data_IF_189502643634
#
_entry.id   IF_189502643634
#
_cell.length_a   1.000
_cell.length_b   1.000
_cell.length_c   1.000
_cell.angle_alpha   90.00
_cell.angle_beta   90.00
_cell.angle_gamma   90.00
#
_symmetry.space_group_name_H-M   'P 1'
#
loop_
_entity.id
_entity.type
_entity.pdbx_description
1 polymer ?
#
# COMPACT_ATOMS: atom_id res chain seq x y z
N UNK A 1 -12.17 -12.06 2.96
CA UNK A 1 -12.57 -12.35 2.00
C UNK A 1 -11.57 -14.31 1.83
N UNK A 2 -11.85 -15.04 1.22
CA UNK A 2 -11.08 -16.26 1.08
C UNK A 2 -9.70 -15.95 -0.25
N UNK A 3 -8.79 -15.99 0.33
CA UNK A 3 -7.42 -15.81 -0.87
C UNK A 3 -7.44 -16.79 -2.27
N UNK A 4 -7.92 -15.90 -3.13
CA UNK A 4 -7.87 -17.26 -4.32
C UNK A 4 -6.63 -16.94 -5.12
N UNK A 5 -5.31 -17.95 -4.95
CA UNK A 5 -4.27 -17.92 -5.40
C UNK A 5 -4.08 -17.00 -7.29
N UNK A 6 -5.05 -17.22 -8.09
CA UNK A 6 -5.46 -17.12 -9.26
C UNK A 6 -5.52 -15.77 -9.71
N UNK A 7 -6.53 -15.07 -8.55
CA UNK A 7 -6.51 -13.94 -8.72
C UNK A 7 -5.49 -12.92 -8.82
N UNK A 8 -4.20 -13.37 -7.65
CA UNK A 8 -3.35 -12.49 -7.74
C UNK A 8 -1.94 -12.96 -9.20
N UNK A 9 -1.25 -11.67 -9.16
CA UNK A 9 -0.30 -11.27 -10.04
C UNK A 9 1.01 -10.61 -9.39
N UNK A 10 2.11 -10.87 -9.46
CA UNK A 10 3.20 -10.56 -9.22
C UNK A 10 3.41 -9.59 -10.50
N UNK A 11 3.89 -8.56 -9.93
CA UNK A 11 4.40 -7.57 -11.10
C UNK A 11 5.89 -7.44 -10.75
N UNK A 12 6.34 -7.93 -9.97
CA UNK A 12 7.83 -8.46 -9.65
C UNK A 12 7.84 -9.65 -8.30
N UNK A 13 8.16 -10.63 -8.72
CA UNK A 13 7.97 -11.93 -8.09
C UNK A 13 9.45 -11.85 -7.11
N UNK A 14 9.33 -11.69 -5.70
CA UNK A 14 9.90 -12.01 -4.36
C UNK A 14 10.73 -13.36 -4.61
N UNK A 15 12.03 -13.54 -4.30
CA UNK A 15 12.33 -14.83 -3.58
C UNK A 15 11.96 -15.95 -2.97
N UNK A 16 11.07 -15.49 -1.83
CA UNK A 16 10.74 -15.71 -0.48
C UNK A 16 9.28 -15.67 -0.64
N UNK A 17 8.59 -16.47 -0.68
CA UNK A 17 7.19 -15.96 -0.31
C UNK A 17 5.84 -16.85 0.19
N UNK A 18 4.73 -16.98 0.73
CA UNK A 18 3.60 -17.79 0.43
C UNK A 18 2.48 -17.49 0.55
N UNK A 19 1.60 -18.48 -0.36
CA UNK A 19 0.29 -17.36 -0.81
C UNK A 19 -0.66 -18.88 0.17
N UNK A 20 -1.35 -18.85 1.10
CA UNK A 20 -2.89 -19.37 1.22
C UNK A 20 -4.33 -18.89 1.96
N UNK A 21 -4.84 -19.71 1.87
CA UNK A 21 -6.07 -19.09 1.62
C UNK A 21 -6.89 -17.85 2.60
N UNK A 22 -5.84 -17.73 4.13
CA UNK A 22 -6.22 -17.06 4.75
C UNK A 22 -4.94 -15.81 5.10
N UNK A 23 -3.65 -16.29 4.55
CA UNK A 23 -2.73 -15.39 4.26
C UNK A 23 -1.69 -15.51 3.09
N UNK A 24 -1.08 -13.93 2.96
CA UNK A 24 0.37 -13.47 2.15
C UNK A 24 1.81 -13.19 3.12
N UNK A 25 2.49 -14.65 2.78
CA UNK A 25 4.05 -13.93 3.63
C UNK A 25 5.23 -13.53 2.68
N UNK A 26 5.76 -12.27 2.79
CA UNK A 26 6.53 -12.02 1.75
C UNK A 26 7.73 -11.65 2.67
N UNK A 27 9.19 -12.25 2.17
CA UNK A 27 10.30 -12.31 2.69
C UNK A 27 11.04 -10.93 1.65
N UNK A 28 11.15 -10.21 2.01
CA UNK A 28 11.98 -8.58 1.22
C UNK A 28 13.36 -9.18 1.12
N UNK A 29 13.55 -9.05 -0.13
CA UNK A 29 14.55 -9.04 -0.83
C UNK A 29 15.53 -7.46 -0.48
N UNK A 30 16.79 -7.36 -0.32
CA UNK A 30 17.54 -6.21 -0.06
C UNK A 30 17.39 -5.63 -1.29
N UNK A 31 17.93 -4.26 -0.81
CA UNK A 31 17.99 -3.21 -2.34
C UNK A 31 16.53 -2.91 -3.04
N UNK A 32 15.54 -3.42 -2.58
CA UNK A 32 14.14 -3.17 -3.25
C UNK A 32 13.43 -1.87 -3.23
N UNK A 33 12.84 -1.36 -3.78
CA UNK A 33 12.02 0.27 -3.28
C UNK A 33 11.03 0.74 -4.26
N UNK A 34 10.26 1.41 -3.77
CA UNK A 34 9.36 2.25 -4.82
C UNK A 34 9.44 3.79 -4.86
N UNK A 35 10.47 4.08 -5.52
CA UNK A 35 10.78 5.93 -5.62
C UNK A 35 11.16 6.25 -6.93
N UNK A 36 10.56 7.77 -7.05
CA UNK A 36 10.37 8.37 -8.75
C UNK A 36 11.18 10.00 -8.21
N UNK A 37 12.54 9.72 -8.37
CA UNK A 37 13.25 11.26 -8.43
C UNK A 37 13.09 12.62 -7.79
N UNK A 38 11.74 12.86 -7.37
CA UNK A 38 11.41 14.22 -6.28
C UNK A 38 12.28 13.74 -4.82
N UNK A 39 13.31 15.55 -5.19
CA UNK A 39 14.14 15.67 -4.37
C UNK A 39 15.82 14.95 -4.50
N UNK A 40 15.11 13.55 -4.26
CA UNK A 40 16.42 12.52 -3.99
C UNK A 40 17.35 12.25 -5.47
N UNK A 41 16.62 12.88 -6.79
CA UNK A 41 17.11 12.50 -7.90
C UNK A 41 17.29 11.28 -8.65
N UNK A 42 16.99 9.96 -7.87
CA UNK A 42 17.28 8.78 -8.02
C UNK A 42 15.50 7.79 -8.63
N UNK A 43 15.90 6.57 -8.80
CA UNK A 43 14.18 5.65 -9.81
C UNK A 43 14.53 4.55 -8.88
N UNK A 44 13.89 4.17 -8.31
CA UNK A 44 13.72 2.34 -7.71
C UNK A 44 12.62 2.46 -8.27
N UNK A 45 12.38 1.24 -8.78
CA UNK A 45 11.12 0.55 -9.48
C UNK A 45 11.38 -0.96 -9.03
N UNK A 46 11.29 -1.97 -7.59
CA UNK A 46 12.01 -2.85 -8.20
C UNK A 46 11.21 -3.67 -7.02
N UNK A 47 10.39 -2.80 -6.16
CA UNK A 47 10.04 -3.62 -4.67
C UNK A 47 8.98 -5.03 -5.28
N UNK A 48 8.97 -6.02 -4.66
CA UNK A 48 8.48 -6.69 -5.28
C UNK A 48 6.16 -5.90 -5.00
N UNK A 49 5.28 -6.23 -6.18
CA UNK A 49 4.22 -6.15 -5.58
C UNK A 49 3.04 -7.16 -6.13
N UNK A 50 2.53 -7.65 -5.39
CA UNK A 50 1.08 -8.26 -5.46
C UNK A 50 0.11 -7.74 -5.50
N UNK A 51 -0.80 -7.90 -7.13
CA UNK A 51 -2.12 -7.42 -7.05
C UNK A 51 -3.23 -8.02 -8.11
N UNK A 52 -4.20 -7.65 -7.34
CA UNK A 52 -5.33 -8.25 -8.33
C UNK A 52 -5.73 -6.85 -9.51
N UNK A 53 -6.72 -7.27 -10.40
CA UNK A 53 -7.44 -6.32 -11.04
C UNK A 53 -8.87 -6.30 -10.69
N UNK A 54 -9.52 -4.94 -10.86
CA UNK A 54 -10.43 -4.68 -11.47
C UNK A 54 -11.33 -3.46 -12.14
N UNK A 55 -12.41 -3.80 -12.25
CA UNK A 55 -13.02 -2.47 -13.08
C UNK A 55 -13.68 -1.64 -12.37
N UNK A 56 -14.13 -2.11 -11.00
CA UNK A 56 -15.24 -1.77 -9.91
C UNK A 56 -14.66 -0.14 -9.82
N UNK A 57 -15.35 0.91 -10.01
CA UNK A 57 -14.70 2.65 -9.85
C UNK A 57 -15.23 2.86 -8.50
N UNK A 58 -16.13 1.94 -7.82
CA UNK A 58 -16.49 2.47 -6.11
C UNK A 58 -16.23 1.25 -5.27
N UNK A 59 -15.21 1.24 -4.92
CA UNK A 59 -15.05 0.03 -3.97
C UNK A 59 -13.84 0.72 -2.71
N UNK A 60 -13.60 -0.59 -1.58
CA UNK A 60 -12.97 -0.26 -0.69
C UNK A 60 -11.48 -1.68 -0.39
N UNK A 61 -10.68 -1.97 -0.54
CA UNK A 61 -10.20 -3.01 -0.15
C UNK A 61 -9.01 -2.74 1.43
N UNK A 62 -9.34 -3.82 2.11
CA UNK A 62 -8.79 -3.92 4.00
C UNK A 62 -7.69 -4.78 3.72
N UNK A 63 -7.07 -4.31 4.52
CA UNK A 63 -5.74 -5.62 4.75
C UNK A 63 -5.38 -5.23 5.86
N UNK A 64 -4.68 -6.29 6.73
CA UNK A 64 -3.94 -6.01 8.07
C UNK A 64 -3.28 -6.71 7.74
N UNK A 65 -1.74 -5.86 8.00
CA UNK A 65 0.02 -6.23 7.64
C UNK A 65 0.40 -6.39 9.05
N UNK A 66 1.35 -7.65 9.22
CA UNK A 66 2.30 -7.79 10.91
C UNK A 66 3.77 -8.17 10.12
N UNK A 67 4.54 -7.05 10.67
CA UNK A 67 5.88 -6.87 10.07
C UNK A 67 7.02 -6.62 10.96
N UNK A 68 8.05 -7.68 11.16
CA UNK A 68 9.13 -7.70 12.20
C UNK A 68 10.70 -6.59 11.57
N UNK A 69 10.43 -5.98 11.03
CA UNK A 69 10.88 -4.31 10.39
C UNK A 69 12.23 -3.91 11.30
N UNK A 70 13.21 -4.18 11.33
CA UNK A 70 14.29 -3.83 12.21
C UNK A 70 15.72 -2.69 11.68
N UNK A 71 15.54 -2.87 9.95
CA UNK A 71 16.61 -1.97 9.27
C UNK A 71 15.90 -0.33 9.06
N UNK A 72 16.64 0.42 8.52
CA UNK A 72 15.74 1.57 7.71
C UNK A 72 14.78 1.36 6.89
N UNK A 73 14.18 2.26 6.85
CA UNK A 73 13.43 2.12 5.16
C UNK A 73 12.67 0.94 4.96
N UNK A 74 12.57 -0.86 5.77
CA UNK A 74 11.80 -1.91 5.47
C UNK A 74 10.81 -1.38 5.79
N UNK A 75 9.55 -1.61 4.90
CA UNK A 75 8.14 -1.26 4.34
C UNK A 75 7.37 -2.32 3.79
N UNK A 76 5.97 -1.83 4.39
CA UNK A 76 5.07 -2.87 3.79
C UNK A 76 3.50 -2.46 3.89
N UNK A 77 2.45 -2.27 2.99
CA UNK A 77 1.53 -1.86 3.07
C UNK A 77 0.92 -2.24 2.06
N UNK A 78 -0.53 -1.54 1.39
CA UNK A 78 -1.45 -1.39 0.41
C UNK A 78 -0.54 -0.27 -0.86
N UNK A 79 -0.94 -1.03 -2.24
CA UNK A 79 -0.28 -0.66 -3.36
C UNK A 79 -1.35 -0.41 -4.51
N UNK A 80 -1.47 0.34 -5.13
CA UNK A 80 -2.09 0.64 -6.42
C UNK A 80 -0.97 0.45 -7.54
N UNK A 81 -0.46 -0.20 -8.60
CA UNK A 81 0.74 0.21 -9.22
C UNK A 81 0.08 -0.58 -11.05
N UNK A 82 0.02 1.33 -11.54
CA UNK A 82 -0.34 0.51 -12.95
C UNK A 82 0.73 0.37 -13.97
N UNK A 83 2.16 1.51 -13.52
CA UNK A 83 3.22 1.19 -14.33
C UNK A 83 3.76 1.98 -13.34
N UNK A 84 5.98 2.23 -13.52
CA UNK A 84 6.63 2.77 -13.28
C UNK A 84 7.19 4.40 -13.01
N UNK A 85 5.68 4.71 -13.39
CA UNK A 85 5.63 6.01 -13.23
C UNK A 85 4.55 6.57 -12.58
N UNK A 86 3.62 5.47 -12.39
CA UNK A 86 2.17 6.08 -11.68
C UNK A 86 1.69 5.19 -10.92
N UNK A 87 1.70 4.97 -9.64
CA UNK A 87 1.41 3.94 -8.84
C UNK A 87 1.39 4.92 -7.04
N UNK A 88 0.48 4.33 -6.00
CA UNK A 88 0.42 5.23 -5.10
C UNK A 88 0.44 3.94 -4.24
N UNK A 89 0.90 4.35 -3.27
CA UNK A 89 1.42 3.34 -1.88
C UNK A 89 0.95 3.92 -0.61
N UNK A 90 0.66 3.35 0.19
CA UNK A 90 0.57 3.30 1.68
C UNK A 90 1.01 2.19 3.19
N UNK A 91 1.54 2.69 3.70
CA UNK A 91 2.92 1.71 4.62
C UNK A 91 3.10 2.63 5.79
N UNK A 92 3.92 1.46 6.75
CA UNK A 92 4.52 1.63 7.49
C UNK A 92 6.33 1.22 6.99
N UNK A 93 6.93 2.64 7.44
CA UNK A 93 8.66 2.48 7.26
C UNK A 93 9.43 2.54 8.10
N UNK A 94 9.73 1.55 8.71
CA UNK A 94 10.97 1.62 9.76
C UNK A 94 11.95 2.49 9.66
N UNK A 95 12.07 3.67 11.12
CA UNK A 95 13.29 4.49 10.96
C UNK A 95 13.98 4.10 11.62
N UNK A 96 13.70 3.40 13.09
CA UNK A 96 14.73 3.46 14.11
C UNK A 96 14.00 2.48 15.12
N UNK A 97 14.65 2.42 16.40
CA UNK A 97 13.96 1.92 17.35
C UNK A 97 12.48 2.50 18.46
N UNK A 98 12.63 3.72 18.42
CA UNK A 98 11.98 4.96 19.03
C UNK A 98 10.84 5.04 17.92
N UNK A 99 11.21 5.25 16.91
CA UNK A 99 9.67 5.24 15.89
C UNK A 99 9.99 4.96 14.25
N UNK A 100 8.83 4.96 13.71
CA UNK A 100 8.92 4.29 12.54
C UNK A 100 8.04 5.49 11.71
N UNK A 101 7.71 5.55 10.50
CA UNK A 101 6.90 5.99 9.98
C UNK A 101 5.51 5.50 9.45
N UNK A 102 4.09 6.10 9.61
CA UNK A 102 3.28 5.72 8.63
C UNK A 102 2.95 6.73 7.70
N UNK A 103 3.51 6.43 6.47
CA UNK A 103 3.41 7.09 4.99
C UNK A 103 2.70 6.47 4.19
N UNK A 104 2.50 7.35 3.18
CA UNK A 104 2.22 7.17 1.78
C UNK A 104 2.88 7.94 0.62
N UNK A 105 2.58 7.90 -0.40
CA UNK A 105 3.37 8.54 -1.55
C UNK A 105 2.57 7.95 -3.04
N UNK A 106 2.36 8.79 -3.48
CA UNK A 106 1.88 9.50 -4.83
C UNK A 106 2.65 9.30 -5.86
N UNK A 107 2.87 8.76 -6.80
CA UNK A 107 3.47 8.98 -7.99
C UNK A 107 2.91 9.24 -9.02
N UNK A 108 2.70 10.36 -9.90
CA UNK A 108 2.05 10.64 -11.12
C UNK A 108 3.54 11.24 -11.93
N UNK A 109 3.07 10.79 -13.22
CA UNK A 109 4.11 11.14 -14.48
C UNK A 109 5.61 11.01 -13.99
N UNK A 110 6.02 10.04 -13.07
CA UNK A 110 7.07 9.87 -12.49
C UNK A 110 7.85 11.02 -11.46
N UNK A 111 7.16 11.43 -10.67
CA UNK A 111 7.24 11.93 -9.53
C UNK A 111 6.67 11.88 -8.07
N UNK A 112 7.44 11.67 -7.11
CA UNK A 112 6.70 10.82 -5.75
C UNK A 112 6.21 12.01 -5.13
N UNK A 113 5.26 11.75 -4.37
CA UNK A 113 4.98 12.91 -3.37
C UNK A 113 4.62 12.17 -2.02
N UNK A 114 5.52 12.23 -1.48
CA UNK A 114 5.66 11.42 0.18
C UNK A 114 5.17 12.41 1.54
N UNK A 115 4.09 11.83 2.64
CA UNK A 115 3.80 12.34 3.54
C UNK A 115 3.79 11.33 4.73
N UNK A 116 4.20 11.62 5.91
CA UNK A 116 4.20 11.11 6.50
C UNK A 116 3.92 11.52 8.16
N UNK A 117 3.76 10.47 9.23
CA UNK A 117 3.63 10.89 10.53
C UNK A 117 4.13 9.62 11.31
N UNK A 118 5.04 10.46 12.07
CA UNK A 118 5.76 9.43 13.03
C UNK A 118 4.59 8.29 13.91
N UNK A 119 5.07 6.96 14.08
CA UNK A 119 4.25 6.37 15.25
C UNK A 119 5.69 5.26 15.89
N UNK A 120 5.02 4.82 17.02
CA UNK A 120 6.15 4.30 17.60
C UNK A 120 6.44 2.85 17.22
N UNK A 121 7.86 2.81 17.16
CA UNK A 121 8.18 1.83 16.80
C UNK A 121 7.80 0.64 17.38
N UNK A 122 7.30 0.33 18.47
CA UNK A 122 6.38 -0.94 18.67
C UNK A 122 5.49 -1.30 18.29
N UNK A 123 4.55 -0.71 17.47
CA UNK A 123 3.53 -1.30 16.66
C UNK A 123 4.35 -1.97 15.79
N UNK A 124 3.68 -3.07 15.43
CA UNK A 124 4.00 -4.41 14.64
C UNK A 124 2.94 -4.81 13.74
N UNK A 125 2.00 -4.09 14.24
CA UNK A 125 0.86 -4.66 12.87
C UNK A 125 -0.05 -3.48 13.12
N UNK A 126 -0.33 -3.46 11.61
CA UNK A 126 -1.29 -1.75 11.33
C UNK A 126 -2.30 -2.30 10.14
N UNK A 127 -3.07 -1.92 9.85
CA UNK A 127 -4.83 -2.26 9.29
C UNK A 127 -4.78 -1.04 8.17
N UNK A 128 -4.82 -1.58 6.92
CA UNK A 128 -4.83 -0.21 5.40
C UNK A 128 -6.36 -0.58 5.19
N UNK A 129 -6.76 0.50 4.83
CA UNK A 129 -7.94 0.33 3.89
C UNK A 129 -7.76 1.22 2.20
N UNK A 130 -7.70 0.86 1.42
CA UNK A 130 -7.62 1.47 0.00
C UNK A 130 -8.74 1.87 -0.62
N UNK A 131 -9.28 2.68 -0.87
CA UNK A 131 -10.37 3.16 -1.53
C UNK A 131 -10.23 3.56 -2.84
N UNK A 132 -10.99 3.33 -3.58
CA UNK A 132 -11.11 4.01 -4.81
C UNK A 132 -12.49 4.60 -5.10
N UNK A 133 -12.86 5.75 -5.59
CA UNK A 133 -14.01 6.70 -6.10
C UNK A 133 -13.77 7.52 -7.70
N UNK A 134 -14.01 6.90 -8.84
CA UNK A 134 -14.03 6.95 -10.07
C UNK A 134 -12.01 7.22 -9.97
N UNK A 135 -11.34 7.97 -10.47
CA UNK A 135 -9.93 8.49 -10.55
C UNK A 135 -9.27 8.83 -9.23
N UNK A 136 -10.29 9.39 -8.04
CA UNK A 136 -9.69 9.66 -6.67
C UNK A 136 -9.42 7.88 -5.80
N UNK A 137 -9.01 8.72 -5.09
CA UNK A 137 -8.14 7.53 -4.14
C UNK A 137 -8.33 8.00 -2.43
N UNK A 138 -8.34 6.95 -1.75
CA UNK A 138 -8.49 7.45 -0.21
C UNK A 138 -7.85 6.29 0.37
N UNK A 139 -6.46 6.65 0.83
CA UNK A 139 -5.77 5.93 1.95
C UNK A 139 -5.85 5.88 3.21
N UNK A 140 -6.43 4.88 4.37
CA UNK A 140 -6.70 5.05 5.73
C UNK A 140 -5.79 3.99 6.28
N UNK A 141 -5.77 4.20 7.43
CA UNK A 141 -5.16 3.13 8.51
C UNK A 141 -5.71 3.12 9.59
N UNK A 142 -5.48 2.15 10.71
CA UNK A 142 -6.20 1.63 11.94
C UNK A 142 -5.54 0.76 12.64
N UNK A 143 -5.40 0.83 14.08
CA UNK A 143 -4.27 -0.27 14.57
C UNK A 143 -5.24 -1.30 15.07
N UNK A 144 -6.65 -0.89 15.26
CA UNK A 144 -7.48 -1.86 15.90
C UNK A 144 -8.72 -2.57 14.27
N UNK A 145 -8.61 -1.96 13.23
CA UNK A 145 -9.32 -2.50 12.33
C UNK A 145 -10.52 -1.99 12.36
N UNK A 146 -10.93 -1.31 13.10
CA UNK A 146 -12.33 -0.60 13.20
C UNK A 146 -12.45 0.91 12.87
N UNK A 147 -11.22 1.44 13.58
CA UNK A 147 -11.73 3.17 13.62
C UNK A 147 -10.27 3.50 12.15
N UNK A 148 -11.27 3.48 11.55
CA UNK A 148 -10.00 3.84 10.43
C UNK A 148 -9.30 5.98 10.14
N UNK A 149 -8.48 6.19 10.59
CA UNK A 149 -7.86 7.65 10.03
C UNK A 149 -7.50 7.50 8.68
N UNK A 150 -7.95 8.98 7.91
CA UNK A 150 -7.45 9.09 6.78
C UNK A 150 -5.74 9.32 6.86
N UNK A 151 -5.09 8.67 5.60
CA UNK A 151 -3.20 8.97 5.46
C UNK A 151 -3.69 10.25 4.20
N UNK A 152 -4.58 10.10 3.27
CA UNK A 152 -4.11 10.31 2.34
C UNK A 152 -5.49 10.45 0.75
N UNK A 153 -5.89 11.82 0.60
CA UNK A 153 -6.83 11.65 -0.53
C UNK A 153 -5.76 12.03 -1.88
N UNK A 154 -5.93 11.55 -3.26
CA UNK A 154 -5.10 11.93 -4.56
C UNK A 154 -5.88 11.62 -5.32
N UNK A 155 -5.39 12.08 -6.60
CA UNK A 155 -6.12 12.05 -8.15
C UNK A 155 -4.67 11.32 -8.64
N UNK A 156 -5.03 10.35 -9.19
CA UNK A 156 -4.16 9.41 -10.53
C UNK A 156 -4.60 9.46 -11.78
N UNK A 157 -4.09 10.86 -12.22
CA UNK A 157 -3.76 11.04 -13.99
C UNK A 157 -3.85 10.11 -15.41
N UNK A 158 -3.56 9.15 -14.94
CA UNK A 158 -3.55 7.71 -15.44
C UNK A 158 -4.18 6.67 -15.31
N UNK A 159 -5.16 6.62 -13.78
CA UNK A 159 -5.81 5.23 -13.99
C UNK A 159 -7.02 5.28 -15.08
N UNK A 160 -7.08 4.37 -15.41
CA UNK A 160 -7.89 3.52 -16.34
C UNK A 160 -8.96 3.26 -15.49
N UNK A 161 -10.23 2.54 -16.62
CA UNK A 161 -11.50 1.58 -15.87
C UNK A 161 -11.16 0.42 -15.29
N UNK A 162 -9.88 -0.65 -16.14
CA UNK A 162 -9.29 -1.10 -15.26
C UNK A 162 -8.31 -0.71 -14.36
N UNK A 163 -7.76 -0.98 -13.04
CA UNK A 163 -6.71 -0.76 -12.61
C UNK A 163 -6.42 -1.74 -11.57
N UNK A 164 -5.32 -2.06 -10.75
CA UNK A 164 -4.19 -3.28 -10.47
C UNK A 164 -4.35 -2.55 -9.17
N UNK A 165 -4.88 -3.00 -7.77
CA UNK A 165 -4.15 -2.88 -6.78
C UNK A 165 -4.10 -4.03 -5.88
N UNK A 166 -3.49 -3.77 -4.20
CA UNK A 166 -3.02 -5.00 -3.75
C UNK A 166 -2.34 -4.48 -2.70
N UNK A 167 -0.97 -5.59 -2.46
CA UNK A 167 -0.22 -5.22 -1.53
C UNK A 167 1.29 -5.29 -2.01
N UNK A 168 2.30 -4.93 -0.89
CA UNK A 168 3.71 -5.15 -1.04
C UNK A 168 5.08 -4.98 -0.15
N UNK A 169 5.92 -5.32 -0.18
CA UNK A 169 6.94 -5.31 0.73
C UNK A 169 8.23 -4.85 0.32
N UNK A 170 9.09 -3.98 1.01
CA UNK A 170 10.62 -4.02 0.25
C UNK A 170 11.47 -3.31 1.58
N UNK A 171 12.33 -3.80 0.92
CA UNK A 171 13.57 -3.31 2.01
C UNK A 171 14.98 -2.68 1.10
N UNK A 172 14.55 -1.01 1.42
CA UNK A 172 15.82 -0.24 0.64
C UNK A 172 17.20 -0.51 0.77
N UNK A 173 17.50 -0.85 1.94
CA UNK A 173 18.78 -1.25 2.46
C UNK A 173 19.14 -2.30 2.41
N UNK A 174 20.27 -3.03 2.66
CA UNK A 174 20.43 -4.37 2.96
C UNK A 174 20.37 -5.30 4.07
N UNK A 175 18.51 -4.86 3.87
CA UNK A 175 17.91 -5.84 4.97
C UNK A 175 16.81 -6.72 4.39
N UNK A 176 16.57 -7.95 4.99
CA UNK A 176 15.18 -8.57 4.98
C UNK A 176 14.26 -8.56 5.81
N UNK A 177 12.71 -8.46 5.90
CA UNK A 177 11.99 -9.12 7.01
C UNK A 177 11.05 -9.58 6.38
N UNK A 178 10.35 -10.32 7.40
CA UNK A 178 8.61 -10.54 6.67
C UNK A 178 7.36 -9.74 6.70
N UNK A 179 7.08 -9.73 6.13
CA UNK A 179 5.72 -8.86 5.87
C UNK A 179 4.71 -10.05 5.76
N UNK A 180 3.29 -9.87 6.90
CA UNK A 180 2.27 -10.95 6.85
C UNK A 180 0.90 -10.19 6.39
N UNK A 181 0.42 -10.26 5.67
CA UNK A 181 -1.22 -9.68 5.12
C UNK A 181 -1.96 -11.06 5.04
N UNK A 182 -3.00 -9.94 6.02
CA UNK A 182 -4.23 -11.04 6.33
C UNK A 182 -5.78 -10.44 6.66
N UNK A 183 -6.76 -10.74 6.83
CA UNK A 183 -7.85 -10.71 6.97
C UNK A 183 -8.00 -9.48 5.84
N UNK A 184 -8.15 -9.90 4.64
CA UNK A 184 -8.08 -9.35 3.02
C UNK A 184 -9.36 -9.25 3.24
N UNK A 185 -9.93 -8.33 2.58
CA UNK A 185 -11.79 -8.09 2.04
C UNK A 185 -11.66 -6.98 1.09
N UNK A 186 -12.68 -7.06 0.09
CA UNK A 186 -13.09 -6.15 -0.57
C UNK A 186 -14.60 -6.01 -0.39
N UNK A 187 -15.21 -4.51 -0.37
CA UNK A 187 -16.33 -4.19 0.31
C UNK A 187 -17.04 -3.05 -1.28
N UNK A 188 -17.92 -2.62 -0.76
CA UNK A 188 -18.69 -1.21 -1.33
C UNK A 188 -17.55 -0.14 -0.93
N UNK A 189 -17.36 0.90 -1.45
CA UNK A 189 -16.88 2.32 -1.27
C UNK A 189 -17.43 2.79 0.27
N UNK A 190 -16.47 2.27 1.10
CA UNK A 190 -16.19 2.89 2.69
C UNK A 190 -15.67 4.32 2.87
N UNK A 191 -15.16 4.67 1.71
CA UNK A 191 -14.91 6.20 1.53
C UNK A 191 -15.71 6.54 1.96
N UNK A 192 -15.99 7.37 2.85
CA UNK A 192 -17.59 8.70 3.04
C UNK A 192 -16.50 9.95 2.62
N UNK A 193 -17.66 10.62 2.29
CA UNK A 193 -17.47 12.09 2.24
C UNK A 193 -17.38 12.54 3.66
N UNK A 194 -17.22 14.08 3.52
CA UNK A 194 -17.27 14.80 4.61
C UNK A 194 -18.87 15.11 4.99
N UNK A 195 -18.97 15.55 6.58
CA UNK A 195 -20.44 15.92 6.63
C UNK A 195 -20.14 17.50 5.80
N UNK A 196 -21.89 17.32 5.07
CA UNK A 196 -21.97 18.56 3.75
C UNK A 196 -20.69 18.58 2.94
N UNK A 197 -20.09 17.81 2.41
CA UNK A 197 -19.21 18.02 1.49
C UNK A 197 -19.30 16.59 0.32
N UNK A 198 -20.27 16.05 0.36
CA UNK A 198 -20.21 14.69 -0.83
C UNK A 198 -20.56 15.79 -1.85
N UNK A 199 -19.75 14.65 -2.97
CA UNK A 199 -19.83 15.48 -4.14
C UNK A 199 -20.99 14.68 -4.84
N UNK A 200 -21.43 15.62 -5.67
CA UNK A 200 -22.86 15.50 -6.37
C UNK A 200 -22.77 13.78 -7.07
N UNK A 201 -23.55 13.14 -6.69
CA UNK A 201 -23.76 11.95 -7.30
C UNK A 201 -24.59 12.52 -8.95
N UNK A 202 -23.31 12.52 -9.79
CA UNK A 202 -23.89 12.60 -11.20
C UNK A 202 -24.74 11.21 -11.55
#
# INVERSE_FOLDING_TARGET
>A
MKINREDWKWTREPKDFTISEEKIEIITNPHTDLWQRTYYHFRNDNAPVLQMKTAERYFSFVVKTEFDSKVRFDQCGVVMYLDSENWLKGSIEYENEVFQHLGSVATNNGYSDWATTEIDAGIKSMWYRFSRREDDYCIECSEDGIKFKQMRICHMYRATDEIQFGIYACSPENSSFKATFTNMEITECMWLAHDGQAPDEE
#
